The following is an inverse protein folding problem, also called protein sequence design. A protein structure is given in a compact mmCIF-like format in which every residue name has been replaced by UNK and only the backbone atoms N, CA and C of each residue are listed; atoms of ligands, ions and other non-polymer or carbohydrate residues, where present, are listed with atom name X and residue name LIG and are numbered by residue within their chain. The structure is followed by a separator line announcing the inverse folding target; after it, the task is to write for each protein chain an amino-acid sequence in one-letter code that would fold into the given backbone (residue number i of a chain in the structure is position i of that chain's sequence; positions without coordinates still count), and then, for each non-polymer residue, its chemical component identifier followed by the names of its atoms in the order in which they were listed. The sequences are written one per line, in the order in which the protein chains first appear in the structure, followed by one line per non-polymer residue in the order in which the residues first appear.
data_IF_682694735865
#
_entry.id   IF_682694735865
#
_cell.length_a   1.000
_cell.length_b   1.000
_cell.length_c   1.000
_cell.angle_alpha   90.00
_cell.angle_beta   90.00
_cell.angle_gamma   90.00
#
_symmetry.space_group_name_H-M   'P 1'
#
loop_
_entity.id
_entity.type
_entity.pdbx_description
1 polymer ?
#
# COMPACT_ATOMS: atom_id res chain seq x y z
N UNK A 1 29.85 -24.37 33.50
CA UNK A 1 29.35 -24.28 32.15
C UNK A 1 27.94 -23.37 31.94
N UNK A 2 28.10 -22.15 31.58
CA UNK A 2 26.89 -21.60 31.63
C UNK A 2 26.27 -21.11 30.39
N UNK A 3 25.41 -21.67 30.11
CA UNK A 3 24.73 -21.03 28.42
C UNK A 3 23.68 -20.31 28.53
N UNK A 4 24.43 -18.82 28.13
CA UNK A 4 24.04 -17.70 27.20
C UNK A 4 23.16 -17.94 26.67
N UNK A 5 21.64 -17.92 27.18
CA UNK A 5 20.47 -17.34 26.41
C UNK A 5 20.88 -16.14 25.84
N UNK A 6 21.12 -15.80 24.54
CA UNK A 6 20.93 -14.69 23.95
C UNK A 6 19.62 -14.30 23.02
N UNK A 7 18.94 -13.37 24.45
CA UNK A 7 17.21 -12.62 24.38
C UNK A 7 17.54 -12.18 23.06
N UNK A 8 17.46 -12.28 21.90
CA UNK A 8 17.36 -11.89 20.43
C UNK A 8 15.63 -10.52 20.24
N UNK A 9 15.84 -9.67 21.20
CA UNK A 9 15.18 -8.64 21.24
C UNK A 9 14.65 -7.88 19.85
N UNK A 10 13.54 -8.05 19.60
CA UNK A 10 13.69 -8.08 17.96
C UNK A 10 13.27 -6.65 18.30
N UNK A 11 14.65 -5.70 18.08
CA UNK A 11 14.00 -4.15 17.48
C UNK A 11 13.56 -3.78 17.21
N UNK A 12 12.27 -3.13 17.18
CA UNK A 12 10.94 -2.84 15.99
C UNK A 12 12.12 -1.84 15.65
N UNK A 13 12.79 -1.92 13.86
CA UNK A 13 13.34 -1.16 13.87
C UNK A 13 11.95 0.13 12.92
N UNK A 14 12.58 0.87 13.34
CA UNK A 14 11.43 1.75 12.83
C UNK A 14 11.51 2.45 11.76
N UNK A 15 10.66 2.45 10.71
CA UNK A 15 10.95 2.68 9.24
C UNK A 15 10.44 3.87 8.65
N UNK A 16 9.63 4.47 9.57
CA UNK A 16 8.92 5.58 9.09
C UNK A 16 8.78 6.68 10.56
N UNK A 17 9.59 7.95 10.01
CA UNK A 17 8.90 8.79 11.34
C UNK A 17 8.74 9.86 10.56
N UNK A 18 7.89 11.17 10.99
CA UNK A 18 7.07 12.35 10.34
C UNK A 18 7.40 13.14 11.91
N UNK A 19 7.89 14.39 11.46
CA UNK A 19 8.34 15.38 12.64
C UNK A 19 8.05 16.68 12.00
N UNK A 20 6.81 17.50 13.14
CA UNK A 20 6.25 18.35 12.49
C UNK A 20 5.79 18.98 11.04
N UNK A 21 5.13 18.11 10.77
CA UNK A 21 4.93 18.02 9.17
C UNK A 21 3.38 19.44 8.82
N UNK A 22 4.06 20.16 8.93
CA UNK A 22 2.73 21.29 8.08
C UNK A 22 3.09 21.76 6.52
N UNK A 23 1.50 21.63 5.84
CA UNK A 23 1.19 21.70 5.30
C UNK A 23 0.41 22.48 4.37
N UNK A 24 -0.02 23.45 3.44
CA UNK A 24 -1.03 24.22 3.30
C UNK A 24 -0.74 24.41 1.57
N UNK A 25 -2.33 24.96 1.45
CA UNK A 25 -2.63 25.23 -0.26
C UNK A 25 -3.24 26.59 -0.02
N UNK A 26 -2.58 27.75 -0.96
CA UNK A 26 -3.37 29.21 -0.45
C UNK A 26 -3.42 29.14 0.90
N UNK A 27 -4.31 29.63 1.23
CA UNK A 27 -4.94 30.01 2.71
C UNK A 27 -5.34 28.81 3.86
N UNK A 28 -5.33 27.57 3.22
CA UNK A 28 -6.06 26.49 3.87
C UNK A 28 -4.93 25.21 3.93
N UNK A 29 -4.70 25.15 5.47
CA UNK A 29 -3.90 24.24 6.19
C UNK A 29 -4.36 22.85 5.83
N UNK A 30 -3.71 22.19 5.52
CA UNK A 30 -4.13 20.67 5.22
C UNK A 30 -3.44 19.62 6.36
N UNK A 31 -2.13 19.75 7.03
CA UNK A 31 -1.78 19.33 8.03
C UNK A 31 -1.01 20.45 9.01
N UNK A 32 -0.99 20.17 10.15
CA UNK A 32 -0.61 21.47 11.04
C UNK A 32 0.26 20.65 12.74
N UNK A 33 1.47 20.84 12.16
CA UNK A 33 2.15 19.90 13.24
C UNK A 33 2.30 18.57 13.34
N UNK A 34 2.05 17.85 12.25
CA UNK A 34 1.66 16.43 12.51
C UNK A 34 3.09 15.71 12.76
N UNK A 35 2.90 14.99 13.59
CA UNK A 35 4.13 14.32 14.38
C UNK A 35 3.53 12.64 14.70
N UNK A 36 3.84 12.02 13.99
CA UNK A 36 4.20 10.36 14.34
C UNK A 36 5.06 9.28 13.84
N UNK A 37 5.01 8.33 15.03
CA UNK A 37 6.00 6.97 14.57
C UNK A 37 5.53 5.73 13.83
N UNK A 38 5.46 5.21 12.80
CA UNK A 38 4.97 4.31 12.22
C UNK A 38 6.17 3.14 12.33
N UNK A 39 5.48 2.51 13.12
CA UNK A 39 5.60 0.62 13.05
C UNK A 39 5.33 -0.04 12.41
N UNK A 40 5.77 -1.34 12.30
CA UNK A 40 4.72 -2.18 11.19
C UNK A 40 3.25 -2.38 11.84
N UNK A 41 2.54 -2.24 10.76
CA UNK A 41 1.20 -2.29 11.03
C UNK A 41 0.10 -1.61 10.42
N UNK A 42 -1.37 -1.48 10.11
CA UNK A 42 -2.19 -0.72 9.27
C UNK A 42 -2.43 0.54 10.39
N UNK A 43 -2.43 1.81 9.14
CA UNK A 43 -3.01 3.19 9.70
C UNK A 43 -3.87 3.22 9.07
N UNK A 44 -4.67 3.53 9.91
CA UNK A 44 -6.32 4.09 8.92
C UNK A 44 -6.42 5.84 9.10
N UNK A 45 -5.85 7.18 8.56
CA UNK A 45 -6.11 8.32 8.57
C UNK A 45 -7.20 8.43 8.48
N UNK A 46 -7.44 10.09 9.75
CA UNK A 46 -8.84 10.63 8.98
C UNK A 46 -8.76 12.10 9.63
N UNK A 47 -9.57 12.69 8.93
CA UNK A 47 -9.60 13.94 9.07
C UNK A 47 -9.27 14.55 7.51
N UNK A 48 -8.83 16.36 7.15
CA UNK A 48 -8.65 16.89 5.98
C UNK A 48 -6.57 16.45 5.41
N UNK A 49 -6.42 16.59 4.73
CA UNK A 49 -4.93 15.73 4.44
C UNK A 49 -4.73 14.41 4.26
N UNK A 50 -5.07 13.75 4.03
CA UNK A 50 -4.84 12.52 4.13
C UNK A 50 -4.25 12.05 2.52
N UNK A 51 -4.98 12.16 1.55
CA UNK A 51 -3.96 11.83 0.23
C UNK A 51 -3.19 13.05 -0.32
N UNK A 52 -2.69 14.25 0.77
CA UNK A 52 -1.23 15.06 1.11
C UNK A 52 -0.49 14.40 1.84
N UNK A 53 -0.64 13.81 3.19
CA UNK A 53 0.03 13.01 3.66
C UNK A 53 0.59 11.83 2.81
N UNK A 54 -0.02 11.04 2.37
CA UNK A 54 0.31 9.74 1.54
C UNK A 54 1.27 10.36 0.48
N UNK A 55 0.83 11.47 -0.44
CA UNK A 55 2.20 12.03 -1.37
C UNK A 55 3.20 12.78 -0.39
N UNK A 56 3.21 13.21 0.92
CA UNK A 56 4.70 13.42 1.17
C UNK A 56 5.53 12.70 1.69
N UNK A 57 4.58 11.30 1.74
CA UNK A 57 5.63 10.42 2.45
C UNK A 57 6.01 9.32 1.38
N UNK A 58 5.01 9.45 -0.33
CA UNK A 58 6.07 8.97 -1.15
C UNK A 58 7.10 9.67 -2.00
N UNK A 59 7.02 11.27 -1.23
CA UNK A 59 8.11 12.02 -2.16
C UNK A 59 7.41 12.60 -2.99
N UNK A 60 5.95 12.56 -3.59
CA UNK A 60 5.44 13.52 -4.26
C UNK A 60 4.81 14.86 -4.23
N UNK A 61 4.59 15.08 -2.71
CA UNK A 61 4.84 16.14 -2.32
C UNK A 61 5.67 16.78 -1.24
N UNK A 62 6.42 18.27 -0.89
CA UNK A 62 7.08 18.99 -0.58
C UNK A 62 6.66 19.24 0.92
N UNK A 63 6.32 18.78 2.21
CA UNK A 63 5.80 19.74 2.84
C UNK A 63 6.42 20.98 3.05
N UNK A 64 5.57 21.97 3.91
CA UNK A 64 6.22 23.43 4.42
C UNK A 64 7.10 23.54 4.92
N UNK A 65 6.80 22.56 5.54
CA UNK A 65 7.73 22.44 7.43
C UNK A 65 8.16 20.88 7.58
N UNK A 66 8.94 20.83 8.63
CA UNK A 66 8.80 19.05 8.99
C UNK A 66 10.11 18.49 8.49
N UNK A 67 9.44 17.59 8.59
CA UNK A 67 10.58 16.40 8.15
C UNK A 67 9.83 14.28 8.25
N UNK A 68 10.60 14.21 7.06
CA UNK A 68 10.15 13.09 6.95
C UNK A 68 11.47 11.84 7.10
N UNK A 69 11.44 11.01 7.80
CA UNK A 69 12.78 10.26 8.34
C UNK A 69 12.04 8.52 7.87
N UNK A 70 13.03 8.38 6.84
CA UNK A 70 12.84 6.45 6.59
C UNK A 70 14.14 6.21 7.18
N UNK A 71 14.40 4.64 7.60
CA UNK A 71 14.95 3.67 7.67
C UNK A 71 16.09 3.46 6.28
N UNK A 72 17.54 3.40 6.47
CA UNK A 72 17.86 3.45 5.14
C UNK A 72 17.42 2.04 3.77
N UNK A 73 17.42 2.40 2.74
CA UNK A 73 16.92 1.17 2.04
C UNK A 73 15.82 1.16 1.91
N UNK A 74 14.72 1.74 2.66
CA UNK A 74 13.36 1.79 2.50
C UNK A 74 12.41 2.17 1.81
N UNK A 75 11.76 0.99 0.92
CA UNK A 75 11.19 1.54 -0.21
C UNK A 75 10.00 1.45 0.26
N UNK A 76 9.30 2.70 -0.47
CA UNK A 76 7.51 2.94 -0.20
C UNK A 76 7.16 2.89 -1.69
N UNK A 77 5.46 2.10 -1.81
CA UNK A 77 4.88 1.93 -2.72
C UNK A 77 3.50 3.11 -2.51
N UNK A 78 3.05 3.82 -3.70
CA UNK A 78 1.94 3.94 -3.50
C UNK A 78 0.75 3.65 -4.52
N UNK A 79 -0.51 3.60 -4.11
CA UNK A 79 -1.52 2.99 -4.93
C UNK A 79 -2.06 4.69 -5.06
N UNK A 80 -2.59 4.75 -6.17
CA UNK A 80 -2.95 6.31 -6.11
C UNK A 80 -4.44 5.93 -6.20
N UNK A 81 -5.72 7.03 -6.29
CA UNK A 81 -6.92 7.08 -6.48
C UNK A 81 -7.04 6.80 -7.87
N UNK A 82 -6.14 7.04 -8.60
CA UNK A 82 -6.02 6.68 -9.92
C UNK A 82 -5.76 5.58 -10.44
N UNK A 83 -5.67 4.73 -11.05
CA UNK A 83 -5.49 3.12 -11.60
C UNK A 83 -3.83 3.51 -11.75
N UNK A 84 -3.37 4.49 -12.84
CA UNK A 84 -2.20 4.87 -12.91
C UNK A 84 -1.62 3.57 -13.75
N UNK A 85 -2.43 2.34 -14.67
CA UNK A 85 -2.45 1.31 -15.67
C UNK A 85 -1.57 1.56 -16.65
N UNK A 86 -0.73 0.67 -17.17
CA UNK A 86 -0.76 0.65 -18.89
C UNK A 86 -1.73 0.09 -19.65
N UNK A 87 -2.41 0.75 -19.97
CA UNK A 87 -3.61 0.26 -20.76
C UNK A 87 -2.83 -0.55 -21.92
N UNK A 88 -1.92 -0.16 -22.53
CA UNK A 88 -1.94 -1.18 -23.86
C UNK A 88 -1.01 -2.86 -22.98
N UNK A 89 -0.69 -2.74 -22.30
CA UNK A 89 0.25 -3.92 -21.27
C UNK A 89 -1.10 -4.80 -21.00
N UNK A 90 -0.98 -6.16 -20.58
CA UNK A 90 -1.95 -7.01 -20.33
C UNK A 90 -1.21 -6.85 -19.04
N UNK A 91 -2.54 -7.55 -18.38
CA UNK A 91 -2.83 -7.46 -16.72
C UNK A 91 -1.36 -8.05 -15.88
N UNK A 92 -0.97 -9.37 -16.71
CA UNK A 92 0.17 -9.75 -16.41
C UNK A 92 1.16 -8.95 -16.31
N UNK A 93 1.50 -8.53 -17.42
CA UNK A 93 2.75 -7.42 -17.88
C UNK A 93 2.46 -6.15 -16.89
N UNK A 94 1.84 -5.48 -16.56
CA UNK A 94 1.05 -4.37 -15.28
C UNK A 94 1.64 -4.85 -13.80
N UNK A 95 1.42 -5.98 -13.50
CA UNK A 95 2.00 -6.30 -12.09
C UNK A 95 3.18 -6.63 -11.97
N UNK A 96 3.86 -7.87 -13.14
CA UNK A 96 5.34 -7.78 -13.15
C UNK A 96 6.03 -6.64 -13.25
N UNK A 97 6.18 -5.08 -14.02
CA UNK A 97 6.35 -4.34 -13.77
C UNK A 97 6.77 -3.54 -12.32
N UNK A 98 5.95 -3.90 -11.58
CA UNK A 98 6.51 -3.95 -10.01
C UNK A 98 7.40 -4.40 -9.47
N UNK A 99 8.04 -5.74 -10.14
CA UNK A 99 8.76 -6.70 -9.20
C UNK A 99 9.76 -6.72 -9.52
N UNK A 100 10.82 -6.41 -8.81
CA UNK A 100 12.76 -6.55 -9.27
C UNK A 100 12.71 -8.16 -9.38
N UNK A 101 13.25 -8.76 -10.29
CA UNK A 101 13.55 -10.15 -11.07
C UNK A 101 14.96 -9.99 -11.54
N UNK A 102 15.52 -11.21 -11.18
CA UNK A 102 17.30 -11.18 -11.79
C UNK A 102 17.30 -12.21 -12.47
N UNK A 103 16.08 -13.51 -12.19
CA UNK A 103 16.43 -14.71 -12.72
C UNK A 103 15.16 -15.22 -13.72
N UNK A 104 15.63 -16.29 -14.50
CA UNK A 104 14.54 -16.98 -15.30
C UNK A 104 13.12 -17.67 -14.63
N UNK A 105 13.92 -18.20 -13.18
CA UNK A 105 13.02 -18.80 -12.36
C UNK A 105 12.32 -18.20 -11.61
N UNK A 106 12.87 -17.02 -11.45
CA UNK A 106 12.03 -15.95 -10.38
C UNK A 106 10.87 -15.45 -11.42
N UNK A 107 10.82 -14.85 -12.48
CA UNK A 107 10.00 -14.60 -12.91
C UNK A 107 8.78 -15.37 -13.46
N UNK A 108 9.16 -16.97 -13.30
CA UNK A 108 8.20 -18.08 -13.88
C UNK A 108 7.24 -17.97 -12.26
N UNK A 109 7.90 -18.22 -11.26
CA UNK A 109 7.38 -18.34 -9.46
C UNK A 109 6.52 -16.95 -9.55
N UNK A 110 6.98 -15.98 -9.90
CA UNK A 110 6.04 -14.66 -10.28
C UNK A 110 4.98 -14.63 -10.67
N UNK A 111 4.58 -15.37 -11.83
CA UNK A 111 3.76 -15.11 -12.57
C UNK A 111 3.13 -16.33 -11.86
N UNK A 112 2.91 -17.33 -11.70
CA UNK A 112 2.73 -18.15 -10.76
C UNK A 112 2.23 -17.87 -9.93
N UNK A 113 2.29 -17.13 -8.73
CA UNK A 113 1.97 -16.35 -7.64
C UNK A 113 0.98 -15.30 -8.04
N UNK A 114 1.54 -14.32 -9.38
CA UNK A 114 0.28 -13.47 -10.00
C UNK A 114 -0.86 -13.80 -10.13
N UNK A 115 -0.89 -15.43 -10.51
CA UNK A 115 -1.95 -16.12 -11.30
C UNK A 115 -3.26 -16.48 -10.00
N UNK A 116 -2.48 -16.73 -9.30
CA UNK A 116 -3.13 -17.35 -7.79
C UNK A 116 -3.96 -15.99 -7.28
N UNK A 117 -2.98 -14.71 -7.22
CA UNK A 117 -3.24 -14.19 -6.94
C UNK A 117 -5.05 -13.37 -7.38
N UNK A 118 -4.76 -13.41 -9.04
CA UNK A 118 -6.06 -13.10 -9.65
C UNK A 118 -6.90 -13.70 -9.52
N UNK A 119 -6.85 -14.90 -9.24
CA UNK A 119 -8.22 -15.88 -8.93
C UNK A 119 -8.73 -14.82 -7.10
N UNK A 120 -7.76 -15.16 -6.58
CA UNK A 120 -8.53 -14.42 -5.38
C UNK A 120 -8.86 -13.44 -5.15
N UNK A 121 -9.10 -12.55 -6.30
CA UNK A 121 -9.72 -11.49 -6.30
C UNK A 121 -10.74 -11.08 -7.27
N UNK A 122 -11.08 -12.10 -8.01
CA UNK A 122 -11.80 -12.68 -8.88
C UNK A 122 -11.90 -11.83 -10.56
N UNK A 123 -10.21 -11.84 -10.61
CA UNK A 123 -10.02 -11.69 -11.71
C UNK A 123 -9.38 -12.97 -12.66
N UNK A 124 -9.61 -14.75 -12.77
CA UNK A 124 -9.19 -15.84 -13.05
C UNK A 124 -9.58 -15.56 -15.06
N UNK A 125 -8.45 -16.08 -15.05
CA UNK A 125 -8.45 -15.77 -16.68
C UNK A 125 -7.97 -14.42 -17.36
N UNK A 126 -7.97 -13.20 -16.52
CA UNK A 126 -7.75 -12.30 -17.31
C UNK A 126 -6.23 -11.92 -17.65
N UNK A 127 -5.21 -12.13 -17.26
CA UNK A 127 -4.00 -12.47 -16.91
C UNK A 127 -3.39 -11.98 -18.37
N UNK A 128 -3.94 -12.52 -19.46
CA UNK A 128 -3.36 -12.16 -20.77
C UNK A 128 -3.94 -11.13 -21.48
N UNK A 129 -5.07 -10.37 -20.76
CA UNK A 129 -6.00 -9.77 -21.60
C UNK A 129 -5.22 -7.92 -21.29
N UNK A 130 -5.30 -6.81 -22.33
CA UNK A 130 -5.03 -6.05 -22.45
C UNK A 130 -5.78 -5.22 -21.03
N UNK A 131 -5.28 -4.62 -20.46
CA UNK A 131 -5.58 -3.47 -19.13
C UNK A 131 -7.43 -2.74 -20.14
N UNK A 132 -7.09 -2.25 -21.14
CA UNK A 132 -8.18 -1.59 -21.91
C UNK A 132 -9.46 -2.09 -21.89
N UNK A 133 -9.04 -3.33 -21.76
CA UNK A 133 -10.54 -4.51 -21.76
C UNK A 133 -11.03 -4.37 -20.43
N UNK A 134 -10.75 -4.28 -19.29
CA UNK A 134 -11.17 -4.64 -18.08
C UNK A 134 -12.14 -2.91 -18.01
N UNK A 135 -13.18 -3.66 -17.09
CA UNK A 135 -14.42 -2.67 -16.41
C UNK A 135 -13.41 -1.49 -15.46
N UNK A 136 -13.47 -0.59 -14.74
CA UNK A 136 -13.49 0.19 -13.81
C UNK A 136 -12.97 -0.59 -12.23
N UNK A 137 -13.87 -1.30 -11.84
CA UNK A 137 -13.46 -2.07 -10.63
C UNK A 137 -12.25 -3.30 -10.41
N UNK A 138 -12.13 -3.75 -11.91
CA UNK A 138 -11.08 -5.05 -12.40
C UNK A 138 -10.05 -4.23 -12.59
N UNK A 139 -9.55 -2.91 -13.20
CA UNK A 139 -8.52 -1.91 -13.18
C UNK A 139 -8.11 -1.79 -11.58
N UNK A 140 -8.90 -1.30 -10.92
CA UNK A 140 -8.77 -0.99 -9.71
C UNK A 140 -8.04 -2.48 -8.65
N UNK A 141 -8.47 -3.53 -9.36
CA UNK A 141 -7.91 -4.92 -8.57
C UNK A 141 -6.10 -5.14 -8.92
N UNK A 142 -6.53 -4.89 -10.65
CA UNK A 142 -5.03 -5.05 -11.00
C UNK A 142 -4.08 -3.99 -10.50
N UNK A 143 -4.76 -2.60 -10.55
CA UNK A 143 -3.75 -1.87 -9.40
C UNK A 143 -3.14 -2.12 -7.55
N UNK A 144 -4.35 -2.57 -6.95
CA UNK A 144 -3.91 -3.22 -6.15
C UNK A 144 -3.05 -4.34 -6.15
N UNK A 145 -3.33 -5.42 -7.15
CA UNK A 145 -2.07 -6.37 -6.93
C UNK A 145 -1.26 -5.93 -7.39
N UNK A 146 -0.69 -4.95 -8.41
CA UNK A 146 0.64 -4.49 -8.78
C UNK A 146 1.21 -3.59 -7.45
N UNK A 147 0.51 -2.94 -6.65
CA UNK A 147 1.06 -2.55 -5.46
C UNK A 147 1.58 -3.44 -4.33
N UNK A 148 0.94 -4.10 -4.18
CA UNK A 148 1.22 -5.22 -2.91
C UNK A 148 1.99 -6.31 -3.47
N UNK A 149 2.32 -6.95 -4.93
CA UNK A 149 3.47 -7.89 -5.34
C UNK A 149 4.77 -6.74 -5.41
N UNK A 150 4.41 -5.39 -5.68
CA UNK A 150 5.56 -4.67 -5.22
C UNK A 150 6.52 -4.95 -4.04
N UNK A 151 7.83 -5.32 -4.06
CA UNK A 151 9.09 -4.62 -3.53
C UNK A 151 9.03 -3.95 -2.32
N UNK A 152 8.24 -3.92 -1.22
CA UNK A 152 8.15 -2.32 -0.62
C UNK A 152 7.78 -2.74 1.02
N UNK A 153 8.62 -1.82 1.81
CA UNK A 153 8.57 -1.84 3.04
C UNK A 153 7.11 -0.89 3.56
N UNK A 154 7.22 -0.03 2.90
CA UNK A 154 5.55 0.80 2.83
C UNK A 154 4.86 0.89 2.14
N UNK A 155 3.37 0.53 2.76
CA UNK A 155 2.12 0.69 1.33
C UNK A 155 1.43 1.99 1.59
N UNK A 156 1.41 2.71 1.00
CA UNK A 156 0.41 3.67 0.73
C UNK A 156 -0.90 3.47 0.27
N UNK A 157 -2.15 3.58 0.35
CA UNK A 157 -3.31 2.71 -0.33
C UNK A 157 -4.04 4.53 -0.48
N UNK A 158 -4.58 4.98 -1.15
CA UNK A 158 -5.43 6.04 -1.53
C UNK A 158 -7.02 5.42 -1.92
N UNK A 159 -7.83 5.04 -1.46
CA UNK A 159 -9.13 4.81 -1.42
C UNK A 159 -9.24 3.47 -2.55
N UNK A 160 -8.09 2.32 -2.07
CA UNK A 160 -8.06 1.14 -2.76
C UNK A 160 -9.28 0.24 -3.62
N UNK A 161 -10.08 0.35 -2.37
CA UNK A 161 -11.48 -0.89 -2.63
C UNK A 161 -12.81 0.11 -3.13
N UNK A 162 -12.55 1.52 -3.78
CA UNK A 162 -13.57 2.36 -4.66
C UNK A 162 -14.11 1.66 -5.38
N UNK A 163 -15.49 1.72 -5.54
CA UNK A 163 -15.70 0.76 -6.69
C UNK A 163 -16.09 -0.64 -6.83
N UNK A 164 -15.94 -1.13 -5.57
CA UNK A 164 -16.15 -2.10 -5.10
C UNK A 164 -17.51 -2.49 -4.48
N UNK A 165 -18.07 -3.94 -4.76
CA UNK A 165 -19.38 -3.91 -3.93
C UNK A 165 -18.74 -4.51 -2.93
N UNK A 166 -20.12 -4.88 -1.68
CA UNK A 166 -19.19 -5.59 -0.38
C UNK A 166 -19.02 -6.57 0.40
N UNK A 167 -19.65 -7.76 -1.22
CA UNK A 167 -19.18 -9.20 -1.08
C UNK A 167 -17.36 -9.21 -1.62
N UNK A 168 -16.83 -8.21 -2.29
CA UNK A 168 -15.67 -8.18 -3.20
C UNK A 168 -15.14 -7.71 -2.51
N UNK A 169 -15.14 -6.59 -2.00
CA UNK A 169 -14.39 -6.03 -0.61
C UNK A 169 -13.95 -6.96 0.26
N UNK A 170 -14.53 -7.81 0.81
CA UNK A 170 -14.75 -9.01 1.47
C UNK A 170 -13.41 -9.68 1.53
N UNK A 171 -13.84 -10.56 0.16
CA UNK A 171 -13.11 -11.25 -0.37
C UNK A 171 -11.49 -10.78 -1.21
N UNK A 172 -11.28 -9.28 -1.22
CA UNK A 172 -9.88 -8.77 -1.73
C UNK A 172 -9.39 -8.18 -0.53
N UNK A 173 -9.89 -8.21 0.71
CA UNK A 173 -9.35 -7.99 1.79
C UNK A 173 -8.64 -9.06 2.27
N UNK A 174 -9.75 -10.18 2.22
CA UNK A 174 -8.69 -11.48 2.54
C UNK A 174 -7.66 -12.01 2.09
N UNK A 175 -7.98 -11.67 0.78
CA UNK A 175 -6.68 -11.59 -0.19
C UNK A 175 -5.29 -10.46 0.33
N UNK A 176 -5.42 -9.85 0.44
CA UNK A 176 -4.20 -8.84 0.81
C UNK A 176 -3.76 -8.49 2.27
N UNK A 177 -4.42 -9.17 3.34
CA UNK A 177 -4.03 -9.08 4.58
C UNK A 177 -2.39 -10.05 4.92
N UNK A 178 -1.80 -11.45 3.94
CA UNK A 178 -0.51 -11.99 3.74
C UNK A 178 0.46 -10.84 3.36
N UNK A 179 -0.12 -9.94 2.45
CA UNK A 179 0.62 -9.17 2.05
C UNK A 179 1.20 -7.60 2.94
N UNK A 180 0.44 -7.79 3.88
CA UNK A 180 0.67 -6.69 4.44
C UNK A 180 1.51 -6.23 6.14
N UNK A 181 1.03 -7.69 6.70
CA UNK A 181 1.23 -7.67 7.92
C UNK A 181 2.92 -8.07 8.37
N UNK A 182 3.58 -8.28 7.58
CA UNK A 182 5.09 -7.13 7.93
C UNK A 182 5.66 -6.01 7.71
N UNK A 183 4.28 -5.12 7.27
CA UNK A 183 4.60 -4.09 6.44
C UNK A 183 4.36 -2.65 7.10
N UNK A 184 4.22 -1.54 6.85
CA UNK A 184 3.94 -0.33 7.49
C UNK A 184 3.04 -0.08 6.33
N UNK A 185 1.65 0.00 6.82
CA UNK A 185 0.38 0.16 5.70
C UNK A 185 -0.40 1.25 6.22
N UNK A 186 -0.71 2.69 5.15
CA UNK A 186 -1.38 3.45 5.36
C UNK A 186 -2.03 3.26 4.55
N UNK A 187 -3.12 3.13 5.12
CA UNK A 187 -4.64 2.81 4.17
C UNK A 187 -5.95 3.69 4.18
N UNK A 188 -6.03 4.52 3.36
CA UNK A 188 -7.07 5.83 3.36
C UNK A 188 -8.35 5.33 2.90
N UNK A 189 -9.30 5.48 3.48
CA UNK A 189 -10.72 5.18 3.27
C UNK A 189 -11.59 6.28 3.66
N UNK A 190 -12.95 6.47 2.84
CA UNK A 190 -13.86 6.72 3.16
C UNK A 190 -14.83 5.99 4.21
N UNK A 191 -14.81 4.27 3.66
CA UNK A 191 -15.69 3.53 4.00
C UNK A 191 -15.77 2.42 5.33
N UNK A 192 -16.76 3.02 6.27
CA UNK A 192 -16.28 2.54 7.52
C UNK A 192 -16.35 0.79 7.86
N UNK A 193 -16.86 -0.01 6.74
CA UNK A 193 -17.44 -1.13 6.71
C UNK A 193 -15.61 -1.42 6.08
N UNK A 194 -14.98 -0.80 5.48
CA UNK A 194 -13.41 -1.39 4.92
C UNK A 194 -12.66 -1.81 6.27
N UNK A 195 -12.60 -0.07 6.94
CA UNK A 195 -12.36 -0.23 8.17
C UNK A 195 -12.32 -1.76 9.04
N UNK A 196 -13.02 -1.77 9.51
CA UNK A 196 -13.87 -3.22 10.14
C UNK A 196 -12.78 -4.61 9.26
N UNK A 197 -13.02 -4.91 8.03
CA UNK A 197 -12.57 -5.65 7.10
C UNK A 197 -10.93 -6.29 7.42
N UNK A 198 -10.38 -4.92 7.63
CA UNK A 198 -9.04 -4.77 7.54
C UNK A 198 -8.52 -5.48 9.10
N UNK A 199 -9.30 -5.72 10.42
CA UNK A 199 -8.81 -5.79 11.60
C UNK A 199 -8.50 -5.33 12.22
N UNK A 200 -7.23 -5.35 13.04
CA UNK A 200 -6.67 -4.53 13.65
C UNK A 200 -5.68 -3.52 13.09
N UNK A 201 -6.06 -2.16 13.66
CA UNK A 201 -5.20 -0.79 13.03
C UNK A 201 -5.30 0.28 13.98
N UNK A 202 -4.84 1.38 13.90
CA UNK A 202 -4.72 2.16 14.30
C UNK A 202 -4.93 3.54 13.62
N UNK A 203 -5.91 4.09 14.04
CA UNK A 203 -6.45 5.17 14.04
C UNK A 203 -5.91 6.37 14.12
N UNK A 204 -5.25 7.32 13.37
CA UNK A 204 -4.21 8.64 12.87
C UNK A 204 -5.48 9.52 12.74
N UNK A 205 -5.05 10.73 13.59
CA UNK A 205 -6.09 11.80 13.29
C UNK A 205 -5.29 13.06 13.13
N UNK A 206 -5.47 13.64 11.85
CA UNK A 206 -4.71 14.63 11.16
C UNK A 206 -5.35 16.23 11.73
#
# INVERSE_FOLDING_TARGET
MSMNTTNCAYATEQLLEVKNITKSFGNTVVLDDFSYKFERGVYVPSGAGKTTLLRILCGLEVADSGTVLKAPDTKTVMMFQEDRLLENLSVMANIMLAIQLHSKEQKQSARERIKEALCEVGLEGTENKPVSELSGGQKRRVALLRTLFADADILLFDEPLKGLDEALKQQVIASVKPFIESKVVIWVTHTPEEVKLLGSYTALQL
#
